data_IF_200231362973
#
_entry.id   IF_200231362973
#
_cell.length_a   1.000
_cell.length_b   1.000
_cell.length_c   1.000
_cell.angle_alpha   90.00
_cell.angle_beta   90.00
_cell.angle_gamma   90.00
#
_symmetry.space_group_name_H-M   'P 1'
#
loop_
_entity.id
_entity.type
_entity.pdbx_description
1 polymer ?
#
# COMPACT_ATOMS: atom_id res chain seq x y z
N UNK A 1 3.17 34.65 -9.75
CA UNK A 1 2.09 33.77 -10.56
C UNK A 1 1.47 33.42 -8.92
N UNK A 2 0.38 33.84 -9.32
CA UNK A 2 -0.46 33.52 -8.18
C UNK A 2 -1.76 31.79 -8.44
N UNK A 3 -1.37 31.35 -7.67
CA UNK A 3 -2.34 29.69 -7.72
C UNK A 3 -3.46 30.34 -6.57
N UNK A 4 -4.80 30.20 -7.16
CA UNK A 4 -6.09 30.50 -6.91
C UNK A 4 -6.47 28.57 -6.25
N UNK A 5 -6.01 28.27 -5.37
CA UNK A 5 -7.31 26.97 -4.67
C UNK A 5 -8.38 27.14 -4.59
N UNK A 6 -9.47 26.94 -5.63
CA UNK A 6 -11.14 26.76 -4.82
C UNK A 6 -11.42 25.68 -4.33
N UNK A 7 -11.99 25.95 -2.73
CA UNK A 7 -12.55 24.93 -2.26
C UNK A 7 -14.12 25.05 -1.97
N UNK A 8 -15.18 24.46 -3.03
CA UNK A 8 -15.84 24.13 -3.22
C UNK A 8 -17.04 23.19 -4.21
N UNK A 9 -17.72 22.55 -3.83
CA UNK A 9 -18.74 21.46 -4.25
C UNK A 9 -19.13 21.65 -5.35
N UNK A 10 -19.28 20.54 -6.31
CA UNK A 10 -19.90 20.39 -7.27
C UNK A 10 -20.99 21.30 -8.22
N UNK A 11 -21.57 21.71 -7.03
CA UNK A 11 -23.10 22.41 -7.48
C UNK A 11 -22.68 23.93 -7.25
N UNK A 12 -22.02 24.67 -6.44
CA UNK A 12 -21.35 25.68 -6.47
C UNK A 12 -20.70 26.20 -8.00
N UNK A 13 -19.87 24.70 -8.23
CA UNK A 13 -19.16 25.33 -9.67
C UNK A 13 -19.85 25.44 -10.62
N UNK A 14 -21.21 24.77 -10.78
CA UNK A 14 -22.49 25.40 -11.86
C UNK A 14 -23.02 26.68 -11.10
N UNK A 15 -22.83 27.21 -9.93
CA UNK A 15 -23.12 28.84 -10.15
C UNK A 15 -22.26 29.74 -10.57
N UNK A 16 -20.90 29.74 -10.94
CA UNK A 16 -19.98 30.64 -10.88
C UNK A 16 -20.30 31.12 -12.33
N UNK A 17 -19.68 32.29 -12.61
CA UNK A 17 -20.04 33.23 -14.08
C UNK A 17 -19.36 32.17 -14.85
N UNK A 18 -19.60 32.04 -16.50
CA UNK A 18 -19.43 31.33 -17.29
C UNK A 18 -17.90 31.44 -17.72
N UNK A 19 -17.16 32.72 -17.89
CA UNK A 19 -15.72 33.13 -18.02
C UNK A 19 -15.02 32.34 -16.99
N UNK A 20 -15.13 31.88 -15.56
CA UNK A 20 -14.47 31.09 -14.64
C UNK A 20 -14.58 29.82 -14.72
N UNK A 21 -15.58 29.56 -15.36
CA UNK A 21 -15.78 27.65 -16.21
C UNK A 21 -15.02 27.39 -17.18
N UNK A 22 -15.01 28.42 -17.98
CA UNK A 22 -13.92 28.36 -19.61
C UNK A 22 -12.12 28.20 -19.14
N UNK A 23 -12.11 29.58 -17.69
CA UNK A 23 -11.01 28.90 -17.52
C UNK A 23 -10.45 27.57 -16.58
N UNK A 24 -11.45 27.09 -15.96
CA UNK A 24 -10.95 25.92 -15.19
C UNK A 24 -11.15 24.83 -16.42
N UNK A 25 -11.88 25.18 -17.56
CA UNK A 25 -11.98 24.05 -18.29
C UNK A 25 -10.72 24.12 -19.44
N UNK A 26 -10.08 25.45 -19.70
CA UNK A 26 -8.76 25.07 -20.58
C UNK A 26 -7.73 24.79 -19.62
N UNK A 27 -7.41 24.66 -18.32
CA UNK A 27 -6.56 23.69 -17.11
C UNK A 27 -6.84 22.44 -17.38
N UNK A 28 -8.02 21.52 -18.22
CA UNK A 28 -8.06 20.10 -17.89
C UNK A 28 -7.99 19.88 -19.81
N UNK A 29 -7.56 19.98 -20.54
CA UNK A 29 -7.55 19.86 -21.83
C UNK A 29 -6.35 18.79 -22.61
N UNK A 30 -6.04 18.08 -22.86
CA UNK A 30 -5.19 16.95 -23.96
C UNK A 30 -3.35 17.68 -23.53
N UNK A 31 -2.93 16.52 -22.97
CA UNK A 31 -1.10 16.65 -23.48
C UNK A 31 -0.04 15.34 -22.84
N UNK A 32 -0.69 14.38 -23.22
CA UNK A 32 0.69 13.19 -22.37
C UNK A 32 1.94 13.51 -21.68
N UNK A 33 1.69 12.51 -20.70
CA UNK A 33 2.90 12.58 -19.68
C UNK A 33 3.40 13.63 -18.88
N UNK A 34 2.57 12.88 -17.42
CA UNK A 34 3.01 14.08 -16.21
C UNK A 34 1.89 13.51 -14.77
N UNK A 35 2.87 13.28 -13.45
CA UNK A 35 1.95 12.29 -12.34
C UNK A 35 1.24 13.35 -11.61
N UNK A 36 0.67 13.99 -11.71
CA UNK A 36 -0.41 14.80 -10.58
C UNK A 36 -1.69 13.45 -10.21
N UNK A 37 -0.85 12.57 -8.84
CA UNK A 37 -2.27 11.90 -8.54
C UNK A 37 -2.28 12.93 -6.58
N UNK A 38 -3.81 13.53 -7.02
CA UNK A 38 -4.45 13.81 -5.93
C UNK A 38 -4.04 13.73 -4.90
N UNK A 39 -3.89 14.35 -3.54
CA UNK A 39 -4.06 14.26 -2.23
C UNK A 39 -5.50 13.59 -2.17
N UNK A 40 -6.08 12.32 -1.47
CA UNK A 40 -7.58 11.76 -1.40
C UNK A 40 -7.70 12.53 0.26
N UNK A 41 -8.39 13.84 0.47
CA UNK A 41 -9.20 14.10 1.52
C UNK A 41 -8.98 13.18 2.50
N UNK A 42 -8.59 13.26 3.74
CA UNK A 42 -8.95 13.25 5.05
C UNK A 42 -10.49 13.16 5.53
N UNK A 43 -11.06 12.27 5.14
CA UNK A 43 -12.36 11.84 6.23
C UNK A 43 -12.88 11.03 5.80
N UNK A 44 -13.21 9.38 5.88
CA UNK A 44 -13.78 8.62 6.08
C UNK A 44 -13.30 7.25 6.30
N UNK A 45 -14.16 6.84 7.44
CA UNK A 45 -13.42 5.83 8.33
C UNK A 45 -12.88 4.89 7.25
N UNK A 46 -11.66 4.29 7.41
CA UNK A 46 -11.01 2.71 7.38
C UNK A 46 -10.98 2.42 5.50
N UNK A 47 -11.34 3.16 4.47
CA UNK A 47 -11.55 2.72 3.18
C UNK A 47 -10.64 2.18 2.64
N UNK A 48 -10.00 0.98 2.39
CA UNK A 48 -9.33 0.96 1.47
C UNK A 48 -8.96 1.59 0.14
N UNK A 49 -8.14 2.38 -0.81
CA UNK A 49 -8.04 3.01 -1.88
C UNK A 49 -8.88 1.98 -2.78
N UNK A 50 -9.61 2.50 -3.42
CA UNK A 50 -10.83 1.41 -4.22
C UNK A 50 -9.89 0.65 -5.60
N UNK A 51 -8.78 1.13 -5.67
CA UNK A 51 -7.73 0.49 -7.24
C UNK A 51 -7.10 -0.55 -5.95
N UNK A 52 -6.77 -0.39 -5.30
CA UNK A 52 -6.17 -1.37 -4.22
C UNK A 52 -6.71 -2.86 -3.64
N UNK A 53 -8.09 -2.12 -3.65
CA UNK A 53 -9.24 -2.99 -3.17
C UNK A 53 -9.70 -3.87 -4.62
N UNK A 54 -9.95 -3.16 -5.89
CA UNK A 54 -9.78 -4.07 -6.94
C UNK A 54 -8.79 -4.57 -7.53
N UNK A 55 -7.20 -4.57 -7.18
CA UNK A 55 -6.54 -5.06 -7.08
C UNK A 55 -6.21 -6.59 -6.49
N UNK A 56 -7.00 -6.96 -4.80
CA UNK A 56 -6.93 -7.69 -4.68
C UNK A 56 -8.41 -8.69 -4.79
N UNK A 57 -9.53 -7.69 -5.27
CA UNK A 57 -10.30 -8.65 -5.82
C UNK A 57 -10.19 -9.37 -6.79
N UNK A 58 -9.63 -8.90 -8.40
CA UNK A 58 -9.47 -9.73 -9.27
C UNK A 58 -8.10 -10.37 -9.29
N UNK A 59 -7.83 -10.82 -7.86
CA UNK A 59 -6.61 -11.32 -7.82
C UNK A 59 -6.68 -12.53 -6.72
N UNK A 60 -7.03 -12.19 -5.24
CA UNK A 60 -7.64 -13.39 -4.35
C UNK A 60 -8.22 -14.99 -5.08
N UNK A 61 -7.83 -15.62 -4.48
CA UNK A 61 -8.37 -17.08 -4.80
C UNK A 61 -9.82 -17.32 -4.48
N UNK A 62 -10.29 -16.67 -3.44
CA UNK A 62 -11.31 -17.23 -2.97
C UNK A 62 -12.00 -15.75 -1.97
N UNK A 63 -13.61 -15.68 -1.67
CA UNK A 63 -13.98 -14.60 -0.55
C UNK A 63 -13.19 -14.95 0.61
N UNK A 64 -12.85 -16.30 1.37
CA UNK A 64 -12.08 -16.02 2.49
C UNK A 64 -10.59 -15.37 2.55
N UNK A 65 -9.92 -15.56 1.20
CA UNK A 65 -8.52 -15.18 1.13
C UNK A 65 -8.49 -13.40 1.21
N UNK A 66 -9.74 -13.13 -0.06
CA UNK A 66 -9.90 -11.73 0.01
C UNK A 66 -9.99 -10.99 1.00
N UNK A 67 -10.77 -11.61 2.17
CA UNK A 67 -11.32 -11.09 3.50
C UNK A 67 -10.03 -10.73 4.36
N UNK A 68 -9.21 -11.87 4.63
CA UNK A 68 -7.56 -11.69 4.99
C UNK A 68 -7.29 -10.61 4.33
N UNK A 69 -6.62 -10.70 2.92
CA UNK A 69 -5.70 -9.31 2.91
C UNK A 69 -6.39 -8.26 2.60
N UNK A 70 -7.85 -8.45 2.49
CA UNK A 70 -8.04 -6.70 3.13
C UNK A 70 -8.07 -6.15 3.95
N UNK A 71 -8.19 -7.24 5.15
CA UNK A 71 -8.18 -6.82 6.39
C UNK A 71 -6.79 -6.79 6.89
N UNK A 72 -5.45 -7.04 6.52
CA UNK A 72 -4.48 -6.66 6.49
C UNK A 72 -3.92 -6.07 6.31
N UNK A 73 -3.77 -5.24 4.36
CA UNK A 73 -3.57 -4.48 4.27
C UNK A 73 -4.34 -3.08 4.32
N UNK A 74 -5.81 -3.48 4.88
CA UNK A 74 -6.49 -2.11 5.09
C UNK A 74 -5.72 -1.48 6.92
N UNK A 75 -5.46 -2.52 8.05
CA UNK A 75 -4.90 -2.16 9.27
C UNK A 75 -3.86 -1.65 9.15
N UNK A 76 -2.62 -1.54 8.46
CA UNK A 76 -1.80 -1.27 7.96
C UNK A 76 -1.71 0.36 7.40
N UNK A 77 -2.58 0.18 6.57
CA UNK A 77 -2.91 1.40 5.88
C UNK A 77 -3.07 2.57 7.00
N UNK A 78 -3.94 2.31 7.67
CA UNK A 78 -4.06 3.42 8.97
C UNK A 78 -2.81 3.66 9.91
N UNK A 79 -1.82 2.71 9.85
CA UNK A 79 -0.55 3.28 10.22
C UNK A 79 -0.39 4.31 9.37
N UNK A 80 0.59 5.25 10.27
CA UNK A 80 0.93 6.88 9.91
C UNK A 80 2.17 6.65 8.69
N UNK A 81 1.66 7.52 8.00
CA UNK A 81 2.75 7.53 6.83
C UNK A 81 2.99 6.04 5.82
N UNK A 82 2.56 5.38 6.35
CA UNK A 82 2.33 3.90 5.25
C UNK A 82 0.96 4.09 3.91
N UNK A 83 1.74 3.84 3.11
CA UNK A 83 0.92 3.93 1.69
C UNK A 83 1.26 2.30 1.27
N UNK A 84 0.00 1.80 0.09
CA UNK A 84 0.25 0.87 -0.95
C UNK A 84 0.98 0.95 -2.31
N UNK A 85 1.30 0.54 -2.90
CA UNK A 85 1.08 0.40 -4.59
C UNK A 85 1.52 -1.13 -5.44
N UNK A 86 0.91 -0.53 -6.36
CA UNK A 86 1.08 -2.63 -7.07
C UNK A 86 2.64 -2.25 -7.37
N UNK A 87 3.22 -3.46 -7.62
CA UNK A 87 4.39 -3.69 -8.01
C UNK A 87 4.60 -4.67 -8.99
N UNK A 88 5.21 -4.53 -9.94
CA UNK A 88 5.62 -6.02 -10.98
C UNK A 88 6.46 -6.54 -10.35
N UNK A 89 6.63 -7.95 -9.64
CA UNK A 89 7.35 -8.73 -9.52
C UNK A 89 8.71 -8.96 -10.57
N UNK A 90 9.98 -9.37 -9.98
CA UNK A 90 10.69 -9.82 -11.14
C UNK A 90 10.89 -10.79 -11.17
N UNK A 91 10.89 -11.57 -12.13
CA UNK A 91 11.19 -13.12 -12.77
C UNK A 91 9.35 -13.92 -12.57
N UNK A 92 8.91 -13.24 -13.00
CA UNK A 92 7.41 -14.16 -13.60
C UNK A 92 6.56 -14.08 -12.55
N UNK A 93 6.50 -13.60 -11.27
CA UNK A 93 6.14 -13.70 -10.13
C UNK A 93 4.80 -13.15 -9.46
N UNK A 94 4.48 -12.35 -11.55
CA UNK A 94 3.06 -11.77 -11.41
C UNK A 94 3.36 -10.33 -10.69
N UNK A 95 2.13 -9.49 -10.24
CA UNK A 95 2.21 -8.44 -9.62
C UNK A 95 1.96 -8.27 -8.06
N UNK A 96 2.14 -7.86 -7.05
CA UNK A 96 2.06 -7.91 -6.05
C UNK A 96 1.74 -6.53 -5.17
N UNK A 97 0.99 -6.10 -4.42
CA UNK A 97 1.52 -5.06 -3.81
C UNK A 97 2.51 -4.83 -2.58
N UNK A 98 2.77 -3.32 -2.64
CA UNK A 98 4.18 -2.91 -1.93
C UNK A 98 3.62 -2.59 -1.15
N UNK A 99 3.91 -2.52 0.36
CA UNK A 99 3.51 -1.23 1.13
C UNK A 99 4.69 -0.70 2.09
N UNK A 100 4.76 0.45 1.88
CA UNK A 100 6.14 1.45 1.96
C UNK A 100 5.94 2.63 2.77
N UNK A 101 6.68 3.03 3.68
CA UNK A 101 6.62 4.05 4.51
C UNK A 101 7.21 5.16 3.82
N UNK A 102 6.66 6.38 4.01
CA UNK A 102 6.68 8.04 3.98
C UNK A 102 8.46 8.68 4.27
N UNK A 103 8.64 9.02 3.57
CA UNK A 103 10.11 9.48 4.63
C UNK A 103 11.13 8.58 4.20
N UNK A 104 10.74 7.38 4.31
CA UNK A 104 12.42 6.32 3.78
C UNK A 104 12.57 5.90 2.33
N UNK A 105 14.15 5.81 2.31
CA UNK A 105 14.65 5.52 1.40
C UNK A 105 14.66 4.10 1.25
N UNK A 106 13.97 3.45 1.78
CA UNK A 106 13.66 1.88 1.43
C UNK A 106 12.64 1.79 0.57
N UNK A 107 12.69 0.75 -0.26
CA UNK A 107 11.46 0.20 -0.84
C UNK A 107 10.71 -0.38 0.29
N UNK A 108 9.41 -1.50 -0.03
CA UNK A 108 8.58 -1.75 0.45
C UNK A 108 8.89 -2.50 1.85
N UNK A 109 8.62 -2.38 2.94
CA UNK A 109 8.75 -2.90 4.35
C UNK A 109 8.07 -4.36 4.24
N UNK A 110 6.92 -4.12 3.41
CA UNK A 110 5.67 -5.34 3.22
C UNK A 110 5.65 -5.69 1.91
N UNK A 111 5.59 -6.62 1.25
CA UNK A 111 5.11 -7.34 0.14
C UNK A 111 3.74 -8.62 -0.04
N UNK A 112 2.91 -8.28 -0.35
CA UNK A 112 1.36 -9.27 -0.80
C UNK A 112 0.75 -9.34 -1.99
N UNK A 113 1.02 -10.85 -1.90
CA UNK A 113 0.53 -11.59 -3.49
C UNK A 113 -1.15 -12.48 -2.79
N UNK A 114 -1.90 -11.50 -3.51
CA UNK A 114 -3.31 -11.57 -3.08
C UNK A 114 -3.64 -13.16 -3.64
N UNK A 115 -3.03 -13.70 -4.65
CA UNK A 115 -3.09 -14.67 -5.45
C UNK A 115 -2.87 -16.04 -4.52
N UNK A 116 -1.88 -15.79 -3.87
CA UNK A 116 -1.49 -17.12 -2.83
C UNK A 116 -1.51 -16.68 -1.34
N UNK A 117 -1.91 -15.31 -0.84
CA UNK A 117 -1.92 -15.15 0.25
C UNK A 117 -0.65 -14.95 1.02
N UNK A 118 0.47 -14.66 0.20
CA UNK A 118 1.65 -14.83 0.65
C UNK A 118 1.73 -13.55 1.35
N UNK A 119 2.78 -13.20 1.90
CA UNK A 119 2.83 -11.64 2.81
C UNK A 119 4.67 -12.18 3.03
N UNK A 120 5.34 -11.35 2.27
CA UNK A 120 7.04 -11.22 2.62
C UNK A 120 7.20 -9.92 3.56
N UNK A 121 8.29 -10.41 4.49
CA UNK A 121 8.50 -8.66 5.60
C UNK A 121 10.04 -9.01 5.28
N UNK A 122 10.66 -7.62 5.12
CA UNK A 122 11.60 -6.51 5.22
C UNK A 122 12.47 -7.49 6.60
N UNK A 123 12.42 -8.27 6.69
CA UNK A 123 12.82 -9.08 7.87
C UNK A 123 14.04 -10.34 7.85
N UNK A 124 14.76 -10.66 8.57
CA UNK A 124 15.60 -11.51 8.60
C UNK A 124 15.25 -12.86 9.35
N UNK A 125 16.09 -13.93 9.27
CA UNK A 125 15.31 -14.85 9.94
C UNK A 125 15.64 -14.76 11.27
N UNK A 126 16.20 -14.16 12.19
CA UNK A 126 15.99 -14.09 13.50
C UNK A 126 14.60 -13.77 14.26
N UNK A 127 14.01 -12.88 13.24
CA UNK A 127 12.33 -12.60 14.06
C UNK A 127 11.48 -13.99 13.45
N UNK A 128 12.08 -15.00 13.29
CA UNK A 128 11.03 -16.43 13.13
C UNK A 128 11.13 -16.62 14.72
N UNK A 129 12.41 -16.64 15.63
CA UNK A 129 12.16 -17.51 16.65
C UNK A 129 10.94 -17.16 17.94
N UNK A 130 9.83 -18.34 18.29
CA UNK A 130 8.73 -18.65 18.54
C UNK A 130 7.36 -18.37 17.56
N UNK A 131 7.69 -18.07 16.27
CA UNK A 131 6.50 -18.09 15.19
C UNK A 131 5.93 -19.31 14.69
N UNK A 132 4.87 -19.21 14.73
CA UNK A 132 3.90 -20.75 14.25
C UNK A 132 3.55 -20.29 13.14
N UNK A 133 3.21 -19.33 12.65
CA UNK A 133 2.73 -19.39 10.50
C UNK A 133 3.95 -19.05 10.14
N UNK A 134 4.65 -17.88 10.61
CA UNK A 134 6.15 -17.68 9.49
C UNK A 134 7.13 -18.72 9.58
N UNK A 135 7.82 -18.50 8.09
CA UNK A 135 8.89 -19.33 7.82
C UNK A 135 9.69 -19.17 6.97
N UNK A 136 11.02 -19.19 7.17
CA UNK A 136 11.88 -19.02 6.18
C UNK A 136 11.80 -18.93 4.69
N UNK A 137 12.00 -17.58 3.94
CA UNK A 137 12.27 -18.45 2.56
C UNK A 137 13.75 -18.70 2.41
N UNK A 138 13.45 -19.61 1.28
CA UNK A 138 14.84 -20.39 0.22
C UNK A 138 15.55 -19.29 -0.40
N UNK A 139 15.73 -17.87 0.26
CA UNK A 139 16.83 -16.84 -0.07
C UNK A 139 18.41 -17.11 0.09
N UNK A 140 18.87 -16.25 -0.45
CA UNK A 140 20.45 -16.29 0.35
C UNK A 140 20.51 -15.48 1.76
N UNK A 141 21.19 -15.56 2.55
CA UNK A 141 21.51 -14.90 3.94
C UNK A 141 21.65 -13.24 4.18
N UNK A 142 21.82 -13.37 3.30
CA UNK A 142 22.18 -11.43 3.06
C UNK A 142 20.73 -11.01 2.83
N UNK A 143 19.80 -11.78 2.01
CA UNK A 143 18.38 -11.25 1.79
C UNK A 143 17.82 -10.52 2.87
N UNK A 144 17.38 -9.13 2.08
CA UNK A 144 16.51 -8.64 3.32
C UNK A 144 14.65 -9.11 3.61
N UNK A 145 14.45 -9.82 2.99
CA UNK A 145 13.64 -10.53 2.76
C UNK A 145 13.43 -12.25 2.81
N UNK A 146 13.93 -12.37 4.71
CA UNK A 146 13.94 -14.14 4.32
C UNK A 146 12.44 -14.59 5.69
N UNK A 147 11.98 -13.62 5.97
CA UNK A 147 10.95 -13.87 6.44
C UNK A 147 9.26 -13.62 5.68
N UNK A 148 8.33 -15.03 5.18
CA UNK A 148 7.46 -15.04 4.47
C UNK A 148 6.09 -16.01 5.11
N UNK A 149 4.95 -15.40 5.78
CA UNK A 149 3.97 -15.65 5.52
C UNK A 149 2.47 -16.44 5.09
N UNK A 150 1.84 -16.84 5.16
CA UNK A 150 0.02 -17.25 4.63
C UNK A 150 -0.70 -17.10 5.12
N UNK A 151 -1.32 -15.87 4.84
CA UNK A 151 -2.62 -15.59 5.08
C UNK A 151 -3.94 -16.87 5.30
N UNK A 152 -4.07 -17.45 5.79
CA UNK A 152 -4.95 -18.87 5.94
C UNK A 152 -5.83 -18.57 7.19
N UNK A 153 -5.79 -17.66 8.60
CA UNK A 153 -6.74 -17.62 9.21
C UNK A 153 -6.67 -16.77 10.14
N UNK A 154 -7.13 -16.09 11.08
CA UNK A 154 -7.35 -15.07 12.08
C UNK A 154 -5.93 -14.66 12.74
N UNK A 155 -5.51 -16.24 13.44
CA UNK A 155 -3.98 -15.92 14.01
C UNK A 155 -2.64 -16.08 13.01
N UNK A 156 -3.14 -16.52 11.56
CA UNK A 156 -1.86 -16.40 11.11
C UNK A 156 -2.07 -14.44 10.59
N UNK A 157 -3.49 -14.05 10.64
CA UNK A 157 -3.18 -12.39 10.63
C UNK A 157 -2.71 -11.81 11.33
N UNK A 158 -2.93 -12.30 13.02
CA UNK A 158 -2.56 -11.57 13.26
C UNK A 158 -0.75 -11.77 14.10
N UNK A 159 -0.38 -12.55 13.49
CA UNK A 159 1.26 -13.02 13.50
C UNK A 159 1.48 -12.54 12.70
N UNK A 160 0.92 -11.79 11.60
CA UNK A 160 1.79 -10.91 10.14
C UNK A 160 1.93 -9.48 10.36
N UNK A 161 0.34 -9.31 11.18
CA UNK A 161 0.08 -8.03 11.89
C UNK A 161 1.67 -7.47 12.85
N UNK A 162 2.14 -8.14 13.62
CA UNK A 162 2.98 -8.14 14.49
C UNK A 162 4.64 -7.88 13.57
N UNK A 163 4.48 -9.04 12.73
CA UNK A 163 5.61 -8.98 11.90
C UNK A 163 6.02 -7.43 11.10
N UNK A 164 4.48 -7.40 10.24
CA UNK A 164 5.32 -6.19 9.56
C UNK A 164 4.95 -4.93 10.02
N UNK A 165 4.86 -4.58 11.49
CA UNK A 165 4.94 -3.90 12.33
C UNK A 165 6.75 -3.25 12.72
N UNK A 166 7.46 -5.00 13.53
CA UNK A 166 8.56 -5.15 13.30
C UNK A 166 9.43 -4.45 12.03
N UNK A 167 8.94 -4.83 10.88
CA UNK A 167 9.21 -4.83 9.29
C UNK A 167 9.41 -3.25 9.29
N UNK A 168 8.15 -2.56 9.60
CA UNK A 168 7.89 -0.72 9.87
C UNK A 168 9.25 -0.17 10.97
N UNK A 169 9.23 -0.89 11.90
CA UNK A 169 10.00 -0.17 12.78
C UNK A 169 11.76 -0.09 12.24
N UNK A 170 12.00 -1.26 11.75
CA UNK A 170 12.82 -1.60 11.27
C UNK A 170 14.20 -0.93 9.94
N UNK A 171 12.68 -0.26 9.09
CA UNK A 171 13.05 0.85 7.74
C UNK A 171 12.99 2.02 8.52
N UNK A 172 12.47 2.60 9.69
CA UNK A 172 12.34 3.88 10.11
C UNK A 172 13.81 3.61 10.92
N UNK A 173 13.64 3.04 11.67
CA UNK A 173 15.21 3.20 12.76
C UNK A 173 16.43 3.02 11.40
N UNK A 174 16.82 2.26 10.22
CA UNK A 174 17.41 2.55 9.14
C UNK A 174 17.49 4.02 8.60
N UNK A 175 16.66 4.74 8.38
CA UNK A 175 16.42 5.70 7.81
C UNK A 175 16.93 6.59 8.65
N UNK A 176 16.31 6.51 9.80
CA UNK A 176 17.33 7.69 10.86
C UNK A 176 18.75 7.57 10.98
N UNK A 177 19.41 6.41 10.58
CA UNK A 177 20.76 6.27 10.67
C UNK A 177 21.68 6.40 9.30
N UNK A 178 21.15 6.78 8.53
CA UNK A 178 21.59 7.01 6.85
C UNK A 178 21.22 8.55 6.62
#
# INVERSE_FOLDING_TARGET
>A
MSIVIWEGTAEEAAALPAEVRRLLRSLGGTGNGGKIGKKPDKSAEGALDPAVQAFIAERARSQAARALVNRFVGTILTWEGTHAAVAKAKQGRGECLRLMRTGTPFGGFVYVWPGTTRVDFRLDAAHLEGRTHAYRRNVQSDARYQVTLRLKSKAALAEALELAQKAMEGVEQAAKAS
#
